data_IF_525419931399
#
_entry.id   IF_525419931399
#
_cell.length_a   1.000
_cell.length_b   1.000
_cell.length_c   1.000
_cell.angle_alpha   90.00
_cell.angle_beta   90.00
_cell.angle_gamma   90.00
#
_symmetry.space_group_name_H-M   'P 1'
#
loop_
_entity.id
_entity.type
_entity.pdbx_description
1 polymer ?
#
# COMPACT_ATOMS: atom_id res chain seq x y z
N UNK A 1 27.83 7.71 29.04
CA UNK A 1 26.36 7.42 29.13
C UNK A 1 25.65 7.47 27.78
N UNK A 2 25.92 6.96 27.11
CA UNK A 2 25.63 7.25 25.49
C UNK A 2 24.47 6.48 24.85
N UNK A 3 22.95 6.57 25.30
CA UNK A 3 21.92 5.95 24.36
C UNK A 3 21.76 6.66 24.12
N UNK A 4 21.70 7.40 22.74
CA UNK A 4 20.96 7.92 21.49
C UNK A 4 21.57 6.78 20.31
N UNK A 5 19.91 6.06 20.61
CA UNK A 5 20.17 4.92 19.66
C UNK A 5 18.73 4.64 19.44
N UNK A 6 18.02 5.13 20.02
CA UNK A 6 15.98 4.58 19.84
C UNK A 6 15.63 4.96 18.83
N UNK A 7 16.03 4.52 17.76
CA UNK A 7 15.46 5.31 16.19
C UNK A 7 13.92 4.84 16.88
N UNK A 8 13.26 4.93 16.71
CA UNK A 8 11.96 4.23 17.02
C UNK A 8 11.25 3.92 16.13
N UNK A 9 11.25 2.51 16.48
CA UNK A 9 10.45 1.16 15.39
C UNK A 9 8.73 2.05 15.70
N UNK A 10 8.85 3.52 15.22
CA UNK A 10 7.18 3.71 14.78
C UNK A 10 6.83 2.40 14.25
N UNK A 11 6.28 1.61 14.86
CA UNK A 11 5.01 1.14 14.25
C UNK A 11 4.50 1.64 13.08
N UNK A 12 5.10 1.81 11.71
CA UNK A 12 4.22 2.29 10.53
C UNK A 12 3.09 1.09 9.84
N UNK A 13 1.81 1.65 10.78
CA UNK A 13 0.47 0.48 10.20
C UNK A 13 0.67 1.43 8.58
N UNK A 14 0.60 0.81 7.61
CA UNK A 14 0.10 1.22 6.24
C UNK A 14 -0.99 0.92 5.44
N UNK A 15 -2.01 1.59 5.32
CA UNK A 15 -3.04 0.32 4.54
C UNK A 15 -2.57 0.49 2.99
N UNK A 16 -2.20 -0.58 2.13
CA UNK A 16 -2.15 -1.01 0.87
C UNK A 16 -3.33 -0.91 -0.05
N UNK A 17 -3.30 -0.15 -0.74
CA UNK A 17 -4.58 -0.73 -1.89
C UNK A 17 -4.17 -1.17 -3.10
N UNK A 18 -4.30 -2.20 -3.16
CA UNK A 18 -3.96 -2.94 -4.79
C UNK A 18 -4.71 -2.89 -5.52
N UNK A 19 -4.64 -2.84 -7.07
CA UNK A 19 -5.61 -2.19 -8.34
C UNK A 19 -5.25 -3.48 -8.81
N UNK A 20 -6.23 -3.73 -9.46
CA UNK A 20 -5.85 -4.39 -11.22
C UNK A 20 -5.20 -4.12 -11.95
N UNK A 21 -4.17 -4.91 -12.53
CA UNK A 21 -3.05 -5.10 -13.50
C UNK A 21 -3.84 -4.59 -14.89
N UNK A 22 -3.22 -3.18 -15.32
CA UNK A 22 -3.95 -2.81 -16.13
C UNK A 22 -5.17 -1.54 -15.95
N UNK A 23 -5.50 -1.37 -14.63
CA UNK A 23 -6.00 -0.40 -14.13
C UNK A 23 -5.75 0.92 -14.59
N UNK A 24 -6.11 2.02 -15.15
CA UNK A 24 -5.45 3.52 -15.99
C UNK A 24 -5.05 4.06 -15.20
N UNK A 25 -3.99 4.70 -14.96
CA UNK A 25 -3.46 5.51 -13.95
C UNK A 25 -4.41 7.07 -13.56
N UNK A 26 -4.78 7.53 -14.50
CA UNK A 26 -5.91 8.56 -14.62
C UNK A 26 -7.32 7.99 -13.11
N UNK A 27 -7.52 6.75 -12.93
CA UNK A 27 -8.55 5.83 -11.88
C UNK A 27 -7.62 6.08 -10.21
N UNK A 28 -6.64 5.98 -10.75
CA UNK A 28 -5.52 5.45 -9.60
C UNK A 28 -5.70 6.77 -8.63
N UNK A 29 -4.99 7.84 -9.63
CA UNK A 29 -4.87 9.43 -9.09
C UNK A 29 -6.47 9.70 -9.02
N UNK A 30 -7.52 9.64 -8.98
CA UNK A 30 -8.74 9.62 -8.88
C UNK A 30 -9.46 9.23 -6.92
N UNK A 31 -8.78 8.30 -7.03
CA UNK A 31 -8.94 7.76 -5.83
C UNK A 31 -7.63 7.66 -5.03
N UNK A 32 -6.69 8.02 -5.13
CA UNK A 32 -5.90 8.82 -4.36
C UNK A 32 -6.37 10.48 -3.95
N UNK A 33 -6.87 11.48 -5.22
CA UNK A 33 -7.19 12.63 -4.70
C UNK A 33 -8.32 12.26 -3.49
N UNK A 34 -9.29 11.26 -3.79
CA UNK A 34 -10.53 10.96 -2.80
C UNK A 34 -9.60 10.67 -1.07
N UNK A 35 -8.90 9.88 -1.51
CA UNK A 35 -8.33 9.65 -0.10
C UNK A 35 -7.69 10.66 0.44
N UNK A 36 -7.06 11.54 0.04
CA UNK A 36 -6.32 12.31 0.29
C UNK A 36 -7.23 13.48 0.98
N UNK A 37 -8.65 13.76 0.43
CA UNK A 37 -9.66 14.11 1.42
C UNK A 37 -9.60 13.93 2.68
N UNK A 38 -9.54 12.30 2.80
CA UNK A 38 -10.38 12.10 4.39
C UNK A 38 -9.63 12.85 5.33
N UNK A 39 -10.55 13.08 6.11
CA UNK A 39 -9.69 13.17 7.46
C UNK A 39 -8.89 12.13 8.39
N UNK A 40 -7.77 12.68 8.82
CA UNK A 40 -6.95 11.76 9.50
C UNK A 40 -5.94 11.17 8.50
N UNK A 41 -5.88 11.48 7.01
CA UNK A 41 -4.74 11.19 5.85
C UNK A 41 -3.90 12.11 6.24
N UNK A 42 -3.17 11.69 6.39
CA UNK A 42 -1.55 12.23 6.63
C UNK A 42 -1.02 12.67 5.39
N UNK A 43 -0.80 10.99 4.51
CA UNK A 43 -0.35 11.16 3.11
C UNK A 43 -0.61 9.81 2.78
N UNK A 44 -0.41 10.12 0.75
CA UNK A 44 -1.02 9.07 -0.02
C UNK A 44 0.35 9.03 -1.03
N UNK A 45 0.81 7.74 -0.71
CA UNK A 45 1.48 7.36 -1.95
C UNK A 45 1.42 6.40 -3.16
N UNK A 46 1.22 7.26 -4.22
CA UNK A 46 1.20 6.66 -5.29
C UNK A 46 2.79 5.62 -6.04
N UNK A 47 2.06 4.27 -6.14
CA UNK A 47 3.66 3.21 -6.45
C UNK A 47 2.91 2.26 -7.97
N UNK A 48 3.44 2.76 -8.77
CA UNK A 48 3.24 2.66 -10.11
C UNK A 48 3.47 0.66 -9.92
N UNK A 49 2.93 0.04 -10.98
CA UNK A 49 2.72 -1.22 -11.21
C UNK A 49 4.50 -1.90 -11.13
N UNK A 50 5.25 -0.81 -11.58
CA UNK A 50 6.92 -0.98 -12.11
C UNK A 50 7.58 -1.06 -11.04
N UNK A 51 7.43 -0.16 -10.41
CA UNK A 51 7.71 -0.15 -8.52
C UNK A 51 7.28 -0.89 -7.87
N UNK A 52 5.81 -1.49 -7.50
CA UNK A 52 5.69 -2.28 -6.68
C UNK A 52 5.91 -3.53 -6.88
N UNK A 53 6.07 -4.14 -8.69
CA UNK A 53 6.67 -5.04 -8.54
C UNK A 53 8.04 -5.46 -8.41
N UNK A 54 8.89 -4.30 -8.13
CA UNK A 54 10.38 -3.98 -7.70
C UNK A 54 10.33 -3.86 -6.30
N UNK A 55 9.29 -3.25 -5.23
CA UNK A 55 9.42 -3.27 -4.15
C UNK A 55 8.89 -4.89 -3.67
N UNK A 56 8.21 -5.68 -4.29
CA UNK A 56 7.17 -7.05 -3.85
C UNK A 56 8.59 -7.85 -4.29
N UNK A 57 9.32 -7.90 -5.15
CA UNK A 57 10.69 -8.65 -5.32
C UNK A 57 11.61 -8.62 -4.47
N UNK A 58 12.03 -7.25 -4.22
CA UNK A 58 13.11 -6.65 -2.93
C UNK A 58 12.10 -7.32 -1.73
N UNK A 59 11.22 -7.43 -1.27
CA UNK A 59 10.86 -7.88 -0.20
C UNK A 59 10.62 -9.51 0.38
N UNK A 60 10.21 -10.26 -1.09
CA UNK A 60 10.48 -11.31 -1.27
C UNK A 60 11.68 -11.93 -1.77
N UNK A 61 13.13 -11.51 -1.97
CA UNK A 61 14.46 -11.43 -2.13
C UNK A 61 14.78 -12.92 -1.95
N UNK A 62 14.38 -13.25 -0.91
CA UNK A 62 14.68 -14.17 0.24
C UNK A 62 13.95 -15.34 -0.41
N UNK A 63 13.18 -15.33 -1.62
CA UNK A 63 11.43 -16.47 -1.32
C UNK A 63 12.17 -16.68 -3.22
N UNK A 64 13.05 -17.68 -3.36
CA UNK A 64 13.36 -17.97 -4.79
C UNK A 64 12.21 -18.59 -5.54
N UNK A 65 11.05 -19.11 -4.80
CA UNK A 65 10.14 -19.87 -5.50
C UNK A 65 9.26 -17.99 -6.37
N UNK A 66 8.88 -17.38 -5.00
CA UNK A 66 8.31 -16.30 -5.84
C UNK A 66 9.13 -15.47 -7.08
N UNK A 67 10.12 -15.32 -6.72
CA UNK A 67 11.14 -14.74 -7.78
C UNK A 67 10.80 -15.64 -9.12
N UNK A 68 11.36 -16.51 -8.69
CA UNK A 68 11.13 -17.90 -10.16
C UNK A 68 9.87 -17.85 -10.72
N UNK A 69 8.61 -18.04 -10.11
CA UNK A 69 7.18 -17.65 -10.49
C UNK A 69 7.01 -16.26 -11.10
N UNK A 70 7.65 -14.92 -10.74
CA UNK A 70 7.46 -13.66 -11.08
C UNK A 70 8.19 -13.54 -12.15
N UNK A 71 9.08 -14.40 -12.49
CA UNK A 71 10.26 -14.66 -14.44
C UNK A 71 9.41 -15.80 -15.14
N UNK A 72 8.58 -16.22 -14.64
CA UNK A 72 8.16 -17.12 -15.24
C UNK A 72 6.88 -16.68 -16.11
N UNK A 73 6.25 -15.64 -15.29
CA UNK A 73 4.97 -15.67 -16.05
C UNK A 73 5.30 -14.20 -17.16
N UNK A 74 6.29 -13.57 -17.33
CA UNK A 74 6.81 -13.14 -18.54
C UNK A 74 5.79 -11.32 -18.12
N UNK A 75 4.92 -11.11 -17.87
CA UNK A 75 3.99 -10.09 -17.37
C UNK A 75 3.95 -9.56 -15.87
N UNK A 76 3.74 -8.18 -15.88
CA UNK A 76 3.66 -7.73 -14.25
C UNK A 76 2.27 -8.18 -13.90
N UNK A 77 1.73 -9.24 -13.01
CA UNK A 77 0.71 -9.56 -12.20
C UNK A 77 0.52 -8.86 -11.46
N UNK A 78 1.08 -7.43 -10.89
CA UNK A 78 0.74 -6.74 -9.93
C UNK A 78 0.31 -5.33 -10.41
N UNK A 79 -0.63 -4.58 -10.30
CA UNK A 79 -0.68 -3.59 -10.67
C UNK A 79 -0.66 -2.25 -9.63
N UNK A 80 -0.93 -0.98 -10.20
CA UNK A 80 -0.83 -0.22 -9.16
C UNK A 80 -1.03 -0.38 -7.77
N UNK A 81 -0.57 0.63 -6.69
CA UNK A 81 -0.87 0.74 -5.49
C UNK A 81 -0.74 1.90 -5.18
N UNK A 82 -2.12 1.93 -3.53
CA UNK A 82 -1.90 3.42 -3.40
C UNK A 82 -1.52 3.29 -1.73
N UNK A 83 -0.42 3.66 -1.31
CA UNK A 83 0.03 3.30 0.17
C UNK A 83 -0.32 4.56 1.05
N UNK A 84 -1.39 4.52 1.92
CA UNK A 84 -2.07 5.35 2.50
C UNK A 84 -1.59 5.59 3.98
N UNK A 85 -0.94 6.82 4.36
CA UNK A 85 -0.52 6.69 6.02
C UNK A 85 -1.54 7.96 6.99
N UNK A 86 -2.34 7.12 7.82
CA UNK A 86 -2.59 8.31 8.90
C UNK A 86 -2.03 8.78 9.79
N UNK A 87 -2.25 10.31 10.16
CA UNK A 87 -1.72 10.87 11.15
C UNK A 87 -1.65 10.36 12.35
N UNK A 88 -2.28 9.36 12.65
CA UNK A 88 -2.10 8.15 14.02
C UNK A 88 -3.43 6.88 13.81
N UNK A 89 -2.42 6.33 14.42
CA UNK A 89 -2.97 4.48 14.26
C UNK A 89 -4.64 4.40 14.23
N UNK A 90 -4.90 5.20 15.82
CA UNK A 90 -6.60 4.49 15.99
C UNK A 90 -7.52 5.37 15.13
N UNK A 91 -7.02 6.33 14.04
CA UNK A 91 -7.69 6.68 13.04
C UNK A 91 -7.86 5.81 11.40
N UNK A 92 -7.18 4.66 11.31
CA UNK A 92 -7.48 3.90 10.53
C UNK A 92 -8.69 3.10 9.76
N UNK A 93 -9.44 2.66 10.90
CA UNK A 93 -10.89 2.03 11.23
C UNK A 93 -11.78 3.20 10.35
N UNK A 94 -11.59 4.67 10.66
CA UNK A 94 -12.44 5.57 10.24
C UNK A 94 -11.57 5.61 9.17
N UNK A 95 -10.81 5.77 8.33
CA UNK A 95 -10.18 5.64 6.96
C UNK A 95 -10.53 4.50 6.30
N UNK A 96 -10.52 3.42 6.45
CA UNK A 96 -10.75 2.12 6.13
C UNK A 96 -12.79 2.10 6.05
N UNK A 97 -13.24 2.71 6.82
CA UNK A 97 -14.87 3.38 6.82
C UNK A 97 -15.30 4.18 5.62
N UNK A 98 -14.40 4.91 5.83
CA UNK A 98 -14.44 5.91 4.37
C UNK A 98 -14.03 5.66 3.30
N UNK A 99 -13.44 4.83 2.92
CA UNK A 99 -12.82 3.88 1.61
C UNK A 99 -14.06 3.20 1.22
N UNK A 100 -14.36 2.48 2.25
CA UNK A 100 -15.78 1.92 1.53
C UNK A 100 -16.72 2.84 1.57
N UNK A 101 -17.07 3.64 2.02
CA UNK A 101 -18.13 4.71 1.84
C UNK A 101 -18.07 5.14 0.51
N UNK A 102 -16.77 5.42 0.20
CA UNK A 102 -16.74 5.78 -1.21
C UNK A 102 -16.90 4.93 -2.23
N UNK A 103 -16.89 4.05 -1.63
CA UNK A 103 -16.20 2.15 -2.85
C UNK A 103 -15.55 2.33 -3.67
N UNK A 104 -14.19 2.71 -2.63
CA UNK A 104 -12.76 2.65 -3.43
C UNK A 104 -12.88 1.24 -3.31
N UNK A 105 -13.03 0.52 -2.72
CA UNK A 105 -13.13 -0.90 -2.33
C UNK A 105 -13.48 -2.02 -3.65
N UNK A 106 -14.59 -1.19 -4.40
CA UNK A 106 -14.64 -1.99 -5.29
C UNK A 106 -14.44 -1.61 -6.49
N UNK A 107 -13.26 -1.00 -6.42
CA UNK A 107 -11.66 0.18 -7.54
C UNK A 107 -10.89 -0.99 -7.19
N UNK A 108 -10.64 -1.49 -6.23
CA UNK A 108 -9.37 -2.05 -6.00
C UNK A 108 -9.50 -3.94 -5.99
N UNK A 109 -8.25 -4.58 -6.20
CA UNK A 109 -8.73 -6.17 -6.29
C UNK A 109 -8.29 -6.19 -4.74
N UNK A 110 -7.81 -5.72 -3.77
CA UNK A 110 -7.51 -6.35 -2.35
C UNK A 110 -6.85 -4.97 -1.63
N UNK A 111 -7.50 -4.96 -0.37
CA UNK A 111 -7.10 -3.80 0.65
C UNK A 111 -6.09 -4.86 1.64
N UNK A 112 -4.87 -3.95 1.74
CA UNK A 112 -3.97 -5.17 3.01
C UNK A 112 -3.55 -3.70 3.61
N UNK A 113 -3.91 -4.45 5.17
CA UNK A 113 -3.80 -3.29 6.35
C UNK A 113 -2.49 -4.29 7.08
N UNK A 114 -1.56 -4.05 6.56
CA UNK A 114 0.22 -4.33 7.23
C UNK A 114 0.11 -4.02 8.93
N UNK A 115 -0.53 -4.89 9.55
CA UNK A 115 -0.49 -4.73 11.43
C UNK A 115 1.02 -5.50 11.13
N UNK A 116 2.08 -4.90 11.48
CA UNK A 116 3.18 -5.60 12.47
C UNK A 116 2.78 -5.54 13.51
N UNK A 117 1.78 -5.98 14.40
CA UNK A 117 1.95 -6.82 15.26
C UNK A 117 3.07 -7.38 15.97
N UNK A 118 4.55 -7.36 16.50
CA UNK A 118 5.30 -8.11 16.74
C UNK A 118 4.43 -9.03 18.29
#
# INVERSE_FOLDING_TARGET
>A
MTEQAVSSIKQRIDISLYFEAGTPADQVLLVESQINKIQHVKNVEYVSSDVALKKFSETHINNELIQSALNEIGENPLGPVLIVKADNIDNYPLILQSIKDFKIDELTKEIDYDDHKI
#
